data_IF_790934665953
#
_entry.id   IF_790934665953
#
_cell.length_a   1.000
_cell.length_b   1.000
_cell.length_c   1.000
_cell.angle_alpha   90.00
_cell.angle_beta   90.00
_cell.angle_gamma   90.00
#
_symmetry.space_group_name_H-M   'P 1'
#
loop_
_entity.id
_entity.type
_entity.pdbx_description
1 polymer ?
#
# COMPACT_ATOMS: atom_id res chain seq x y z
N UNK A 1 10.76 3.40 13.65
CA UNK A 1 10.16 2.72 12.28
C UNK A 1 8.63 3.34 12.61
N UNK A 2 8.51 4.35 11.64
CA UNK A 2 6.92 4.74 11.72
C UNK A 2 6.27 4.18 9.75
N UNK A 3 4.91 3.92 10.09
CA UNK A 3 3.75 3.50 9.55
C UNK A 3 2.96 5.03 8.83
N UNK A 4 2.81 4.87 7.49
CA UNK A 4 2.00 6.04 7.51
C UNK A 4 0.44 5.03 6.74
N UNK A 5 -0.78 4.83 7.50
CA UNK A 5 -1.91 4.81 6.70
C UNK A 5 -2.49 5.90 5.94
N UNK A 6 -3.21 5.18 4.65
CA UNK A 6 -3.86 6.03 4.13
C UNK A 6 -5.03 5.24 3.40
N UNK A 7 -5.97 6.29 3.65
CA UNK A 7 -7.59 6.17 2.65
C UNK A 7 -7.92 6.96 2.14
N UNK A 8 -9.03 7.11 1.32
CA UNK A 8 -10.06 7.65 0.34
C UNK A 8 -10.59 8.67 1.33
N UNK A 9 -11.30 7.80 2.54
CA UNK A 9 -12.12 9.39 3.35
C UNK A 9 -11.63 9.12 4.42
N UNK A 10 -11.59 10.78 5.38
CA UNK A 10 -10.58 11.18 6.30
C UNK A 10 -11.41 10.49 7.73
N UNK A 11 -12.85 10.15 7.97
CA UNK A 11 -13.26 9.15 8.70
C UNK A 11 -12.88 8.16 9.10
N UNK A 12 -12.31 7.13 8.01
CA UNK A 12 -12.03 5.82 8.46
C UNK A 12 -9.95 6.31 8.82
N UNK A 13 -9.65 7.13 8.61
CA UNK A 13 -7.94 8.10 9.07
C UNK A 13 -8.46 8.13 10.63
N UNK A 14 -9.56 8.75 10.48
CA UNK A 14 -9.85 9.16 12.51
C UNK A 14 -9.79 8.04 12.92
N UNK A 15 -10.58 7.01 12.65
CA UNK A 15 -10.60 5.46 13.22
C UNK A 15 -9.31 4.69 13.41
N UNK A 16 -8.61 5.01 12.78
CA UNK A 16 -6.92 4.17 12.25
C UNK A 16 -6.32 4.93 13.30
N UNK A 17 -6.20 6.23 13.46
CA UNK A 17 -5.90 7.33 14.29
C UNK A 17 -6.19 6.42 16.29
N UNK A 18 -7.25 6.27 16.14
CA UNK A 18 -7.88 5.70 17.37
C UNK A 18 -7.59 4.33 17.80
N UNK A 19 -7.32 3.78 16.91
CA UNK A 19 -6.88 2.38 16.93
C UNK A 19 -5.68 2.11 17.32
N UNK A 20 -4.79 3.28 16.55
CA UNK A 20 -3.14 3.20 17.02
C UNK A 20 -3.09 3.65 18.28
N UNK A 21 -3.87 4.92 18.87
CA UNK A 21 -3.71 5.12 20.17
C UNK A 21 -4.22 3.68 21.28
N UNK A 22 -5.30 3.43 20.87
CA UNK A 22 -5.90 2.27 21.71
C UNK A 22 -4.68 1.30 21.91
N UNK A 23 -3.83 0.90 20.87
CA UNK A 23 -2.94 -0.16 20.95
C UNK A 23 -1.63 0.48 21.24
N UNK A 24 -1.79 1.55 21.96
CA UNK A 24 -0.07 2.15 22.80
C UNK A 24 0.68 2.64 21.60
N UNK A 25 0.35 3.03 20.33
CA UNK A 25 1.48 3.05 19.00
C UNK A 25 1.29 4.19 18.42
N UNK A 26 0.50 5.12 18.73
CA UNK A 26 0.05 6.20 18.07
C UNK A 26 1.54 7.23 17.34
N UNK A 27 2.58 7.17 18.57
CA UNK A 27 3.69 7.78 18.08
C UNK A 27 4.37 6.92 16.93
N UNK A 28 3.87 5.94 16.08
CA UNK A 28 4.40 5.51 15.08
C UNK A 28 4.03 5.66 14.16
N UNK A 29 2.79 6.05 14.05
CA UNK A 29 1.18 6.03 12.91
C UNK A 29 1.31 7.39 12.26
N UNK A 30 1.99 7.98 11.21
CA UNK A 30 0.89 8.80 10.63
C UNK A 30 -0.29 8.57 9.58
N UNK A 31 -0.82 9.49 9.25
CA UNK A 31 -1.75 9.15 8.56
C UNK A 31 -1.91 9.97 7.11
N UNK A 32 -2.29 10.14 5.65
CA UNK A 32 -2.23 10.79 5.02
C UNK A 32 -3.82 10.27 4.15
N UNK A 33 -4.63 11.29 3.34
CA UNK A 33 -5.33 10.90 2.35
C UNK A 33 -4.84 10.84 0.96
N UNK A 34 -5.40 9.76 0.65
CA UNK A 34 -4.84 9.39 -0.77
C UNK A 34 -5.76 8.63 -1.50
N UNK A 35 -6.08 9.64 -2.64
CA UNK A 35 -6.99 9.03 -3.79
C UNK A 35 -6.12 8.30 -4.36
N UNK A 36 -6.09 7.07 -5.07
CA UNK A 36 -5.26 5.99 -5.71
C UNK A 36 -5.62 7.07 -7.51
N UNK A 37 -6.08 7.25 -7.80
CA UNK A 37 -6.64 7.58 -9.10
C UNK A 37 -6.15 9.36 -9.05
N UNK A 38 -5.57 10.07 -8.20
CA UNK A 38 -4.76 11.28 -8.33
C UNK A 38 -3.33 10.80 -7.98
N UNK A 39 -2.61 11.59 -9.10
CA UNK A 39 -0.90 11.49 -9.31
C UNK A 39 -0.89 12.91 -8.18
N UNK A 40 -1.03 13.77 -7.97
CA UNK A 40 -1.27 14.63 -6.96
C UNK A 40 -1.01 14.48 -5.40
N UNK A 41 -2.31 13.41 -5.23
CA UNK A 41 -1.96 12.92 -4.08
C UNK A 41 -0.90 12.07 -3.34
N UNK A 42 -0.54 11.58 -4.68
CA UNK A 42 0.55 10.05 -4.39
C UNK A 42 1.75 11.13 -4.85
N UNK A 43 2.22 12.27 -5.33
CA UNK A 43 3.45 12.96 -5.13
C UNK A 43 3.36 13.53 -3.82
N UNK A 44 2.62 14.37 -3.28
CA UNK A 44 2.30 14.86 -2.02
C UNK A 44 2.88 13.89 -0.91
N UNK A 45 2.20 12.43 -1.28
CA UNK A 45 2.35 11.35 -0.10
C UNK A 45 4.27 11.38 -0.11
N UNK A 46 4.59 11.13 -1.09
CA UNK A 46 6.30 10.84 -1.41
C UNK A 46 7.15 12.23 -0.57
N UNK A 47 6.59 13.28 -1.21
CA UNK A 47 7.34 14.60 -0.65
C UNK A 47 7.03 14.39 1.12
N UNK A 48 5.83 14.36 1.54
CA UNK A 48 5.97 14.57 2.76
C UNK A 48 6.15 13.47 4.11
N UNK A 49 6.10 11.62 3.46
CA UNK A 49 6.50 10.90 3.89
C UNK A 49 6.92 9.55 3.61
N UNK A 50 7.49 9.66 2.39
CA UNK A 50 8.42 9.04 1.43
C UNK A 50 9.81 9.37 1.91
N UNK A 51 10.84 8.70 1.15
CA UNK A 51 10.45 7.28 0.33
C UNK A 51 9.95 5.85 1.94
N UNK A 52 9.56 4.67 0.90
CA UNK A 52 8.58 3.97 1.25
C UNK A 52 9.77 2.56 1.02
N UNK A 53 9.68 1.66 1.84
CA UNK A 53 10.55 0.52 1.99
C UNK A 53 9.61 -0.42 1.78
N UNK A 54 8.12 -0.66 2.05
CA UNK A 54 7.17 -1.50 1.96
C UNK A 54 5.59 -1.17 1.98
N UNK A 55 5.01 -1.05 1.42
CA UNK A 55 3.69 -1.13 0.91
C UNK A 55 2.72 -2.16 1.46
N UNK A 56 1.99 -2.35 1.82
CA UNK A 56 1.14 -3.26 2.51
C UNK A 56 -0.32 -3.22 2.09
N UNK A 57 -0.90 -4.10 1.62
CA UNK A 57 -2.55 -3.90 1.02
C UNK A 57 -3.56 -4.87 1.73
N UNK A 58 -4.31 -4.95 2.21
CA UNK A 58 -5.20 -6.27 2.22
C UNK A 58 -6.65 -5.62 1.81
N UNK A 59 -7.37 -6.68 1.08
CA UNK A 59 -8.39 -7.01 0.39
C UNK A 59 -8.81 -5.51 -0.69
N UNK A 60 -7.63 -5.08 -1.27
CA UNK A 60 -7.40 -3.74 -2.12
C UNK A 60 -7.76 -4.21 -3.62
N UNK A 61 -8.18 -5.31 -3.95
CA UNK A 61 -8.22 -5.71 -5.34
C UNK A 61 -10.10 -5.74 -5.51
N UNK A 62 -10.64 -5.07 -5.00
CA UNK A 62 -12.20 -5.67 -4.75
C UNK A 62 -12.80 -4.73 -6.02
N UNK A 63 -11.91 -3.38 -6.92
CA UNK A 63 -12.74 -3.29 -7.84
C UNK A 63 -11.72 -3.27 -8.93
N UNK A 64 -12.10 -3.74 -10.02
CA UNK A 64 -11.42 -3.66 -11.15
C UNK A 64 -10.79 -2.43 -12.02
N UNK A 65 -11.67 -1.30 -11.68
CA UNK A 65 -11.36 -0.56 -11.93
C UNK A 65 -10.29 0.80 -11.17
N UNK A 66 -9.59 -0.51 -9.99
CA UNK A 66 -8.46 0.41 -8.91
C UNK A 66 -7.33 -0.73 -9.57
N UNK A 67 -7.14 -1.43 -10.52
CA UNK A 67 -5.99 -2.29 -10.65
C UNK A 67 -4.84 -1.66 -10.80
N UNK A 68 -5.58 -0.64 -11.97
CA UNK A 68 -4.34 0.49 -12.15
C UNK A 68 -3.95 1.54 -11.75
N UNK A 69 -4.76 1.95 -10.90
CA UNK A 69 -4.41 3.00 -9.88
C UNK A 69 -3.58 3.05 -9.09
N UNK A 70 -3.46 1.61 -8.62
CA UNK A 70 -3.18 0.65 -7.35
C UNK A 70 -1.52 0.26 -7.69
N UNK A 71 -1.71 -0.26 -9.28
CA UNK A 71 -0.16 -0.29 -9.87
C UNK A 71 0.50 0.75 -9.48
N UNK A 72 0.60 2.43 -10.05
CA UNK A 72 0.69 3.39 -10.43
C UNK A 72 1.10 3.97 -8.71
N UNK A 73 0.23 3.40 -7.35
CA UNK A 73 0.56 4.10 -5.88
C UNK A 73 1.88 3.12 -5.84
N UNK A 74 1.68 1.57 -5.98
CA UNK A 74 3.20 0.68 -5.55
C UNK A 74 4.28 1.14 -6.01
N UNK A 75 4.23 1.83 -7.40
CA UNK A 75 5.49 2.27 -8.03
C UNK A 75 5.71 3.49 -8.30
N UNK A 76 5.03 4.73 -7.62
CA UNK A 76 5.33 5.83 -7.33
C UNK A 76 5.80 5.69 -5.66
N UNK A 77 5.32 5.43 -5.19
CA UNK A 77 5.38 5.32 -3.59
C UNK A 77 6.76 4.30 -3.33
N UNK A 78 7.13 3.34 -3.70
CA UNK A 78 7.95 2.15 -3.48
C UNK A 78 9.06 3.00 -4.36
N UNK A 79 9.23 2.97 -5.51
CA UNK A 79 10.35 3.13 -6.30
C UNK A 79 11.21 4.80 -6.11
N UNK A 80 10.39 5.68 -5.41
CA UNK A 80 10.96 6.92 -5.34
C UNK A 80 12.19 7.09 -5.06
N UNK A 81 13.30 6.26 -4.59
CA UNK A 81 14.54 6.46 -4.00
C UNK A 81 15.46 5.15 -4.77
N UNK A 82 16.44 5.53 -5.29
CA UNK A 82 17.56 5.07 -5.72
C UNK A 82 18.56 4.54 -5.00
N UNK A 83 18.09 4.36 -3.72
CA UNK A 83 18.84 3.81 -2.50
C UNK A 83 18.20 2.76 -1.62
N UNK A 84 16.57 2.16 -2.27
CA UNK A 84 15.81 1.59 -1.64
C UNK A 84 15.97 0.41 -2.44
N UNK A 85 17.09 -0.07 -1.83
CA UNK A 85 17.62 -1.77 -2.46
C UNK A 85 16.64 -2.74 -2.52
N UNK A 86 15.20 -2.87 -2.19
CA UNK A 86 14.73 -3.83 -1.34
C UNK A 86 13.00 -3.56 -1.11
N UNK A 87 12.57 -2.78 -1.96
CA UNK A 87 11.36 -2.35 -2.26
C UNK A 87 10.11 -3.27 -2.45
N UNK A 88 9.17 -3.75 -1.29
CA UNK A 88 8.10 -4.57 -1.17
C UNK A 88 6.87 -4.23 -1.26
N UNK A 89 6.42 -5.35 -1.95
CA UNK A 89 4.87 -4.81 -2.20
C UNK A 89 3.96 -6.09 -1.43
N UNK A 90 3.48 -6.44 -0.01
CA UNK A 90 2.78 -7.25 0.36
C UNK A 90 1.16 -7.10 0.45
N UNK A 91 0.36 -7.88 -0.54
CA UNK A 91 -1.01 -7.50 -1.25
C UNK A 91 -1.69 -8.96 -0.33
N UNK A 92 -2.48 -8.92 0.74
CA UNK A 92 -3.52 -9.66 1.37
C UNK A 92 -4.94 -9.47 0.45
N UNK A 93 -5.46 -10.26 -0.47
CA UNK A 93 -6.18 -10.44 -1.10
C UNK A 93 -6.79 -11.84 -1.87
N UNK A 94 -7.89 -12.43 -0.23
CA UNK A 94 -8.22 -13.51 -0.82
C UNK A 94 -9.62 -13.70 -1.83
N UNK A 95 -10.21 -13.35 -2.04
CA UNK A 95 -11.56 -12.87 -2.28
C UNK A 95 -11.32 -12.40 -4.03
N UNK A 96 -10.35 -11.51 -4.39
CA UNK A 96 -10.25 -10.80 -5.95
C UNK A 96 -8.47 -11.38 -6.49
N UNK A 97 -8.65 -12.68 -5.99
CA UNK A 97 -7.15 -13.70 -6.66
C UNK A 97 -7.39 -13.69 -8.14
N UNK A 98 -8.57 -13.23 -8.78
CA UNK A 98 -9.05 -13.40 -10.24
C UNK A 98 -8.03 -11.50 -10.72
N UNK A 99 -8.33 -10.90 -10.05
CA UNK A 99 -7.59 -9.95 -10.50
C UNK A 99 -6.13 -9.74 -10.57
N UNK A 100 -5.05 -11.06 -9.42
CA UNK A 100 -3.95 -10.58 -9.68
C UNK A 100 -2.95 -10.97 -10.60
N UNK A 101 -3.43 -11.41 -12.02
CA UNK A 101 -2.49 -11.69 -13.39
C UNK A 101 -3.15 -10.07 -13.79
N UNK A 102 -3.90 -9.50 -13.63
CA UNK A 102 -3.98 -7.86 -14.00
C UNK A 102 -3.22 -7.24 -13.56
N UNK A 103 -2.93 -7.46 -11.93
CA UNK A 103 -2.18 -6.00 -11.33
C UNK A 103 -0.92 -6.72 -11.90
N UNK A 104 -0.54 -7.83 -11.64
CA UNK A 104 0.83 -8.38 -12.32
C UNK A 104 1.53 -7.56 -13.11
N UNK A 105 0.38 -7.95 -14.43
CA UNK A 105 0.51 -7.11 -15.62
C UNK A 105 0.64 -5.56 -15.46
N UNK A 106 -0.24 -5.05 -14.98
CA UNK A 106 0.17 -3.47 -14.38
C UNK A 106 1.72 -2.91 -13.57
N UNK A 107 1.77 -3.87 -12.78
CA UNK A 107 2.68 -3.43 -12.17
C UNK A 107 4.37 -4.17 -13.00
N UNK A 108 3.93 -4.49 -14.37
CA UNK A 108 4.56 -5.46 -15.17
C UNK A 108 5.69 -4.44 -16.95
N UNK A 109 4.41 -3.49 -16.78
CA UNK A 109 3.73 -2.84 -17.83
C UNK A 109 4.73 -1.18 -17.81
N UNK A 110 5.15 -1.07 -18.23
CA UNK A 110 6.51 0.10 -18.10
C UNK A 110 5.36 1.17 -17.95
N UNK A 111 4.82 1.77 -17.56
CA UNK A 111 4.88 3.38 -17.11
C UNK A 111 6.06 4.25 -17.95
N UNK A 112 5.93 5.00 -17.77
CA UNK A 112 6.54 6.37 -18.80
C UNK A 112 7.11 6.96 -17.41
N UNK A 113 7.72 6.17 -16.94
CA UNK A 113 8.27 6.27 -15.77
C UNK A 113 9.54 5.04 -15.83
N UNK A 114 10.94 5.90 -16.50
CA UNK A 114 12.12 4.82 -15.78
C UNK A 114 11.98 3.33 -14.90
N UNK A 115 12.19 2.36 -16.00
CA UNK A 115 12.16 0.43 -15.77
C UNK A 115 13.22 0.51 -14.83
N UNK A 116 12.68 0.63 -13.63
CA UNK A 116 13.98 -0.11 -12.39
C UNK A 116 13.29 -1.25 -12.41
N UNK A 117 14.40 -2.42 -12.54
CA UNK A 117 14.10 -3.80 -12.50
C UNK A 117 13.38 -4.30 -10.99
N UNK A 118 12.41 -3.54 -10.16
CA UNK A 118 11.63 -4.11 -9.00
C UNK A 118 10.74 -5.27 -10.01
N UNK A 119 11.22 -6.32 -9.64
CA UNK A 119 10.36 -7.48 -9.71
C UNK A 119 9.61 -8.10 -8.86
N UNK A 120 8.16 -7.13 -8.54
CA UNK A 120 7.49 -7.13 -7.63
C UNK A 120 7.00 -8.85 -7.93
N UNK A 121 7.50 -9.70 -6.51
CA UNK A 121 7.45 -11.05 -6.44
C UNK A 121 6.22 -11.16 -5.58
N UNK A 122 4.95 -11.30 -6.69
CA UNK A 122 3.90 -12.06 -5.99
C UNK A 122 3.90 -13.34 -4.76
N UNK A 123 4.46 -13.69 -3.53
CA UNK A 123 4.51 -14.69 -3.36
C UNK A 123 3.07 -14.68 -2.54
N UNK A 124 2.35 -16.41 -2.56
CA UNK A 124 1.42 -16.80 -1.83
C UNK A 124 1.66 -17.52 -0.46
N UNK A 125 1.39 -17.04 0.44
CA UNK A 125 1.44 -17.45 1.76
C UNK A 125 0.38 -17.80 2.45
N UNK A 126 -0.03 -19.19 2.53
CA UNK A 126 -1.29 -19.65 3.42
C UNK A 126 -2.10 -19.08 3.95
N UNK A 127 -3.07 -18.19 4.58
CA UNK A 127 -3.87 -16.53 5.40
C UNK A 127 -3.85 -17.90 6.41
N UNK A 128 -3.08 -17.55 7.72
CA UNK A 128 -3.45 -18.19 8.91
C UNK A 128 -4.67 -18.07 9.35
N UNK A 129 -5.71 -19.12 9.98
CA UNK A 129 -6.75 -18.49 10.22
C UNK A 129 -7.44 -17.61 10.66
N UNK A 130 -8.10 -16.72 10.00
CA UNK A 130 -8.65 -15.46 10.83
C UNK A 130 -9.07 -15.72 11.75
N UNK A 131 -8.90 -15.28 12.84
CA UNK A 131 -10.61 -15.31 14.24
C UNK A 131 -11.45 -14.43 13.75
N UNK A 132 -12.52 -15.10 13.63
CA UNK A 132 -13.77 -14.27 13.45
C UNK A 132 -14.35 -13.19 14.40
N UNK A 133 -14.22 -11.76 13.34
CA UNK A 133 -14.62 -10.33 13.71
C UNK A 133 -13.54 -9.07 13.34
N UNK A 134 -12.85 -9.82 12.12
CA UNK A 134 -11.92 -8.75 11.88
C UNK A 134 -12.31 -8.59 10.11
N UNK A 135 -14.10 -8.44 9.57
CA UNK A 135 -14.27 -9.09 8.44
C UNK A 135 -14.08 -7.30 7.15
N UNK A 136 -13.83 -6.63 7.61
CA UNK A 136 -14.06 -5.02 7.34
C UNK A 136 -13.00 -4.03 7.63
N UNK A 137 -11.90 -4.28 7.01
CA UNK A 137 -10.80 -3.12 7.04
C UNK A 137 -10.37 -3.45 5.69
N UNK A 138 -9.67 -2.70 4.76
CA UNK A 138 -9.20 -2.50 3.40
C UNK A 138 -8.08 -1.48 4.27
N UNK A 139 -7.34 -2.12 4.09
CA UNK A 139 -5.97 -1.75 4.81
C UNK A 139 -5.05 -1.18 3.70
N UNK A 140 -4.42 -0.21 2.86
CA UNK A 140 -2.94 -0.37 2.51
C UNK A 140 -2.63 0.75 3.68
N UNK A 141 -1.11 0.05 3.96
CA UNK A 141 -0.41 0.55 4.95
C UNK A 141 1.29 0.83 4.11
N UNK A 142 1.48 2.01 4.24
CA UNK A 142 3.31 2.11 4.04
C UNK A 142 3.64 2.17 5.17
N UNK A 143 5.27 1.51 5.31
CA UNK A 143 5.81 1.38 6.19
C UNK A 143 7.43 1.64 5.73
N UNK A 144 7.86 2.81 6.94
CA UNK A 144 9.30 3.27 6.97
C UNK A 144 10.31 2.41 7.76
N UNK A 145 11.16 2.01 7.37
CA UNK A 145 12.43 1.72 8.02
C UNK A 145 14.05 2.77 8.46
N UNK A 146 13.71 2.97 9.57
CA UNK A 146 14.72 4.15 9.85
C UNK A 146 16.09 3.35 9.78
N UNK A 147 16.85 3.94 8.75
CA UNK A 147 18.27 3.18 8.88
C UNK A 147 19.11 4.09 9.95
#
# INVERSE_FOLDING_TARGET
>A
RSVVLTDLEEESLEWARRSADANGVAELVDTAVLDWTSESDRCRLCEEHGPFDLVIGADVLFRHTLVEPLADVIRDVLLADEHNTAPRAMLADPTSRALRPALSTALTSPGDAAASSCAIECSEMPLPMIVPGLEAMTLVNAVRSDA
#
